data_IF_896589888944
#
_entry.id   IF_896589888944
#
_cell.length_a   1.000
_cell.length_b   1.000
_cell.length_c   1.000
_cell.angle_alpha   90.00
_cell.angle_beta   90.00
_cell.angle_gamma   90.00
#
_symmetry.space_group_name_H-M   'P 1'
#
loop_
_entity.id
_entity.type
_entity.pdbx_description
1 polymer ?
#
# COMPACT_ATOMS: atom_id res chain seq x y z
N UNK A 1 48.46 -0.48 17.07
CA UNK A 1 46.94 -0.90 17.40
C UNK A 1 45.84 -0.23 16.10
N UNK A 2 45.01 -1.56 15.45
CA UNK A 2 44.06 -0.82 13.96
C UNK A 2 43.09 -0.74 15.04
N UNK A 3 42.23 0.68 15.37
CA UNK A 3 41.21 0.68 15.64
C UNK A 3 40.06 -0.08 14.75
N UNK A 4 39.45 -1.06 14.72
CA UNK A 4 38.19 -1.98 14.07
C UNK A 4 37.07 -0.45 14.41
N UNK A 5 36.91 0.32 13.00
CA UNK A 5 35.67 1.12 13.54
C UNK A 5 34.75 -0.72 13.49
N UNK A 6 33.84 -0.38 14.45
CA UNK A 6 32.71 -0.97 14.04
C UNK A 6 31.38 -0.26 13.50
N UNK A 7 31.64 -0.32 12.31
CA UNK A 7 30.58 -0.03 11.49
C UNK A 7 29.18 -0.97 12.59
N UNK A 8 28.49 -0.18 12.89
CA UNK A 8 27.50 -0.90 13.61
C UNK A 8 26.15 -0.87 12.32
N UNK A 9 25.79 -1.54 12.17
CA UNK A 9 25.10 -1.90 10.42
C UNK A 9 23.61 -0.90 11.30
N UNK A 10 23.60 -0.26 10.58
CA UNK A 10 22.19 0.57 11.37
C UNK A 10 21.13 -0.11 11.01
N UNK A 11 20.18 -0.57 12.07
CA UNK A 11 18.92 -1.18 11.82
C UNK A 11 18.25 -0.29 10.57
N UNK A 12 17.85 -0.56 9.58
CA UNK A 12 16.94 -0.09 9.15
C UNK A 12 15.53 -0.52 8.89
N UNK A 13 14.51 0.03 9.01
CA UNK A 13 13.32 -0.28 8.74
C UNK A 13 12.95 0.18 7.63
N UNK A 14 12.32 -0.14 6.81
CA UNK A 14 11.76 -0.09 5.03
C UNK A 14 9.77 -0.25 5.51
N UNK A 15 9.94 0.92 5.09
CA UNK A 15 8.21 1.12 5.08
C UNK A 15 7.53 1.75 4.11
N UNK A 16 6.55 0.93 3.89
CA UNK A 16 5.36 1.81 2.89
C UNK A 16 4.07 1.59 3.66
N UNK A 17 3.32 2.76 3.58
CA UNK A 17 1.59 2.39 4.17
C UNK A 17 0.81 3.13 1.98
N UNK A 18 -0.03 2.37 2.39
CA UNK A 18 -1.26 2.56 1.04
C UNK A 18 -2.44 1.86 1.45
N UNK A 19 -3.26 2.34 0.40
CA UNK A 19 -4.63 1.32 0.46
C UNK A 19 -5.12 -0.14 -0.62
N UNK A 20 -3.81 0.08 -1.58
CA UNK A 20 -3.64 -1.20 -2.37
C UNK A 20 -4.57 -1.46 -3.30
N UNK A 21 -5.38 -1.03 -3.89
CA UNK A 21 -7.01 -1.77 -4.02
C UNK A 21 -7.61 -0.90 -5.08
N UNK A 22 -7.69 -1.66 -6.02
CA UNK A 22 -6.64 -3.21 -6.22
C UNK A 22 -5.22 -2.96 -6.38
N UNK A 23 -4.48 -3.96 -5.70
CA UNK A 23 -3.08 -3.96 -5.85
C UNK A 23 -2.53 -3.60 -7.54
N UNK A 24 -1.48 -3.35 -8.02
CA UNK A 24 -0.97 -2.95 -9.22
C UNK A 24 0.53 -3.25 -8.99
N UNK A 25 1.30 -3.38 -10.74
CA UNK A 25 2.65 -3.54 -10.73
C UNK A 25 3.16 -2.48 -10.37
N UNK A 26 2.78 -0.95 -10.08
CA UNK A 26 3.29 -0.05 -9.31
C UNK A 26 3.98 -0.37 -7.78
N UNK A 27 2.81 -0.78 -7.51
CA UNK A 27 3.18 -1.62 -6.13
C UNK A 27 4.37 -2.39 -5.56
N UNK A 28 3.94 -3.33 -6.79
CA UNK A 28 4.52 -4.18 -6.72
C UNK A 28 6.18 -3.79 -6.71
N UNK A 29 6.62 -3.21 -7.68
CA UNK A 29 7.62 -2.73 -7.48
C UNK A 29 8.63 -2.03 -6.69
N UNK A 30 7.28 -1.09 -5.78
CA UNK A 30 7.96 -0.69 -4.85
C UNK A 30 8.17 -1.86 -3.39
N UNK A 31 7.59 -2.44 -3.22
CA UNK A 31 7.51 -3.61 -2.87
C UNK A 31 9.16 -4.58 -2.90
N UNK A 32 9.03 -4.44 -4.38
CA UNK A 32 10.65 -5.32 -4.67
C UNK A 32 11.89 -4.40 -4.36
N UNK A 33 11.51 -2.95 -4.58
CA UNK A 33 12.97 -2.05 -3.89
C UNK A 33 13.04 -2.88 -2.25
N UNK A 34 11.67 -2.55 -1.37
CA UNK A 34 11.61 -2.41 -0.05
C UNK A 34 12.27 -4.15 0.44
N UNK A 35 11.96 -5.27 -0.36
CA UNK A 35 12.66 -6.68 0.04
C UNK A 35 13.55 -6.84 0.11
N UNK A 36 14.67 -5.41 -0.23
CA UNK A 36 16.51 -5.51 -0.17
C UNK A 36 16.68 -5.48 0.90
N UNK A 37 16.37 -4.92 1.83
CA UNK A 37 16.04 -4.68 3.25
C UNK A 37 15.89 -5.34 4.21
N UNK A 38 16.45 -5.99 5.07
CA UNK A 38 16.35 -7.04 6.61
C UNK A 38 14.92 -6.94 6.92
N UNK A 39 14.68 -6.01 7.45
CA UNK A 39 13.55 -5.51 7.82
C UNK A 39 12.87 -4.43 7.18
N UNK A 40 11.38 -5.09 6.41
CA UNK A 40 10.72 -4.28 5.62
C UNK A 40 9.07 -4.43 5.61
N UNK A 41 8.54 -3.89 6.01
CA UNK A 41 7.05 -4.00 5.93
C UNK A 41 6.23 -3.09 5.15
N UNK A 42 4.79 -3.58 5.09
CA UNK A 42 3.48 -3.12 3.89
C UNK A 42 2.87 -3.02 5.23
N UNK A 43 1.77 -1.70 4.97
CA UNK A 43 1.01 -1.45 5.93
C UNK A 43 -0.33 -0.79 5.13
N UNK A 44 -1.17 -1.32 5.66
CA UNK A 44 -2.64 -1.16 5.20
C UNK A 44 -3.81 -1.13 6.00
N UNK A 45 -4.79 -0.26 5.39
CA UNK A 45 -5.74 -0.18 6.40
C UNK A 45 -6.95 -1.22 6.40
N UNK A 46 -8.01 -1.55 6.96
CA UNK A 46 -9.40 -2.02 6.16
C UNK A 46 -9.86 -1.15 5.31
N UNK A 47 -10.83 -1.99 4.37
CA UNK A 47 -11.45 -1.24 3.09
C UNK A 47 -12.45 -0.48 3.66
N UNK A 48 -12.77 0.61 3.02
CA UNK A 48 -13.80 1.46 3.33
C UNK A 48 -15.28 1.13 2.35
N UNK A 49 -14.69 0.24 1.30
CA UNK A 49 -15.66 -0.36 0.25
C UNK A 49 -16.50 0.91 -0.49
N UNK A 50 -15.69 1.19 -1.46
CA UNK A 50 -16.08 2.10 -2.38
C UNK A 50 -15.59 1.97 -3.85
N UNK A 51 -16.08 3.55 -4.54
CA UNK A 51 -15.40 2.95 -6.01
C UNK A 51 -14.06 3.37 -6.14
N UNK A 52 -13.17 4.19 -4.98
CA UNK A 52 -11.43 4.32 -5.22
C UNK A 52 -10.85 2.76 -3.80
N UNK A 53 -11.72 2.06 -3.28
CA UNK A 53 -11.47 1.23 -2.92
C UNK A 53 -12.67 -0.20 -2.60
N UNK A 54 -12.54 -1.05 -3.72
CA UNK A 54 -13.39 -2.05 -3.83
C UNK A 54 -13.47 -2.85 -2.91
N UNK A 55 -11.90 -3.82 -3.21
CA UNK A 55 -11.69 -5.07 -2.32
C UNK A 55 -12.17 -4.91 -0.95
N UNK A 56 -12.93 -5.81 -0.58
CA UNK A 56 -12.89 -6.16 0.96
C UNK A 56 -11.75 -6.17 1.41
N UNK A 57 -10.49 -6.48 2.78
CA UNK A 57 -9.98 -6.38 3.16
C UNK A 57 -9.20 -7.86 3.23
N UNK A 58 -9.93 -8.66 3.45
CA UNK A 58 -9.39 -9.68 3.43
C UNK A 58 -9.10 -10.43 1.67
N UNK A 59 -10.01 -10.06 0.39
CA UNK A 59 -9.74 -10.17 -0.66
C UNK A 59 -8.70 -9.71 -0.91
N UNK A 60 -8.40 -8.19 -0.34
CA UNK A 60 -7.37 -7.32 -1.00
C UNK A 60 -5.79 -8.01 -0.53
N UNK A 61 -5.70 -8.29 0.66
CA UNK A 61 -4.51 -8.89 0.99
C UNK A 61 -4.22 -10.37 0.47
N UNK A 62 -5.31 -10.89 0.24
CA UNK A 62 -4.82 -12.05 -1.18
C UNK A 62 -4.58 -11.39 -1.99
N UNK A 63 -5.31 -10.69 -2.89
CA UNK A 63 -4.75 -10.15 -4.17
C UNK A 63 -3.41 -9.37 -4.04
N UNK A 64 -3.30 -8.83 -3.21
CA UNK A 64 -1.35 -8.44 -2.43
C UNK A 64 -0.53 -9.62 -2.27
N UNK A 65 -0.55 -10.45 -1.78
CA UNK A 65 -0.01 -12.18 -1.74
C UNK A 65 0.16 -12.67 -3.01
N UNK A 66 -1.10 -12.55 -3.93
CA UNK A 66 -0.84 -13.01 -5.39
C UNK A 66 -0.27 -12.84 -6.24
N UNK A 67 0.05 -10.86 -6.16
CA UNK A 67 0.94 -10.63 -7.00
C UNK A 67 2.55 -10.36 -6.58
N UNK A 68 2.53 -10.37 -5.60
CA UNK A 68 3.92 -10.37 -4.80
C UNK A 68 3.48 -11.12 -3.30
N UNK A 69 4.04 -12.64 -3.79
CA UNK A 69 4.12 -13.97 -2.51
C UNK A 69 5.20 -13.49 -1.19
N UNK A 70 6.27 -12.59 -1.94
CA UNK A 70 7.12 -12.44 -0.76
C UNK A 70 6.43 -11.55 0.41
N UNK A 71 5.38 -10.74 0.40
CA UNK A 71 4.38 -10.05 1.33
C UNK A 71 4.35 -10.87 2.63
N UNK A 72 4.03 -12.46 2.31
CA UNK A 72 3.96 -13.06 3.68
C UNK A 72 4.54 -12.97 4.88
N UNK A 73 4.33 -12.34 6.24
CA UNK A 73 4.95 -12.20 7.04
C UNK A 73 5.37 -10.78 6.87
N UNK A 74 4.96 -9.91 6.20
CA UNK A 74 5.85 -8.80 5.46
C UNK A 74 4.46 -7.31 5.89
N UNK A 75 3.10 -7.58 5.78
CA UNK A 75 1.94 -7.03 5.89
C UNK A 75 1.74 -6.97 7.21
N UNK A 76 1.29 -5.60 7.41
CA UNK A 76 0.59 -5.16 8.91
C UNK A 76 -0.46 -4.16 8.77
N UNK A 77 -1.67 -4.60 9.48
CA UNK A 77 -2.52 -3.95 9.54
C UNK A 77 -2.80 -2.99 10.54
N UNK A 78 -2.86 -2.05 10.24
CA UNK A 78 -2.76 -0.44 10.63
C UNK A 78 -3.78 0.97 10.02
N UNK A 79 -2.88 1.76 10.55
CA UNK A 79 -5.00 2.77 10.42
C UNK A 79 -4.23 4.01 9.48
N UNK A 80 -2.56 4.01 10.01
CA UNK A 80 -1.97 5.14 9.33
C UNK A 80 -0.80 5.01 9.18
N UNK A 81 -0.08 5.64 8.69
CA UNK A 81 1.52 5.77 8.65
C UNK A 81 1.85 6.19 10.12
N UNK A 82 1.71 6.57 11.07
CA UNK A 82 2.02 7.23 12.26
C UNK A 82 1.90 6.03 12.97
N UNK A 83 0.40 5.46 13.34
CA UNK A 83 0.24 4.07 14.15
C UNK A 83 1.11 3.15 13.30
N UNK A 84 1.52 2.99 12.58
CA UNK A 84 2.49 1.73 11.92
C UNK A 84 3.70 2.37 12.47
N UNK A 85 4.55 3.44 12.21
CA UNK A 85 5.99 4.03 12.80
C UNK A 85 5.81 3.34 14.36
N UNK A 86 4.36 3.67 15.22
CA UNK A 86 4.56 3.48 16.91
C UNK A 86 4.79 1.53 16.86
N UNK A 87 4.25 0.99 16.14
CA UNK A 87 3.97 -0.01 15.71
C UNK A 87 5.44 -1.11 16.07
N UNK A 88 6.00 -0.27 14.50
CA UNK A 88 7.35 -0.86 14.26
C UNK A 88 8.81 -0.84 15.10
N UNK A 89 8.43 0.92 15.91
CA UNK A 89 9.46 0.97 16.83
C UNK A 89 9.48 0.73 17.83
N UNK A 90 8.49 -0.09 18.73
CA UNK A 90 7.97 -1.30 19.91
C UNK A 90 9.61 -2.31 19.45
N UNK A 91 8.76 -2.92 18.01
CA UNK A 91 9.96 -3.73 17.56
C UNK A 91 11.43 -3.77 17.07
N UNK A 92 11.94 -2.33 16.51
CA UNK A 92 12.78 -1.74 15.80
C UNK A 92 13.35 -0.62 17.20
N UNK A 93 13.66 -0.37 18.19
CA UNK A 93 14.20 1.19 18.63
C UNK A 93 14.94 1.73 18.57
N UNK A 94 15.88 0.96 18.06
CA UNK A 94 17.44 1.67 17.87
C UNK A 94 17.60 1.63 16.13
N UNK A 95 16.47 1.76 15.10
CA UNK A 95 16.63 1.75 13.87
C UNK A 95 16.05 3.14 13.01
N UNK A 96 16.74 3.29 11.78
CA UNK A 96 16.29 4.35 10.93
C UNK A 96 15.54 4.18 10.58
N UNK A 97 14.37 4.84 10.04
CA UNK A 97 13.08 4.41 9.37
C UNK A 97 13.15 4.94 7.94
N UNK A 98 12.89 4.25 6.64
CA UNK A 98 12.97 4.26 5.68
C UNK A 98 11.71 4.75 4.71
N UNK A 99 10.98 5.94 4.93
CA UNK A 99 9.80 5.93 4.38
C UNK A 99 9.71 5.87 2.33
N UNK A 100 9.05 5.04 2.22
CA UNK A 100 8.74 4.81 0.79
C UNK A 100 7.81 5.13 0.18
N UNK A 101 7.63 6.26 -0.72
CA UNK A 101 6.87 7.23 -0.72
C UNK A 101 6.59 8.58 -1.24
N UNK A 102 6.35 8.67 -2.58
CA UNK A 102 6.56 10.02 -3.02
C UNK A 102 5.65 11.45 -2.36
N UNK A 103 5.58 11.06 -1.34
CA UNK A 103 4.26 12.40 -0.45
C UNK A 103 5.51 12.81 0.21
N UNK A 104 5.93 14.17 -0.18
CA UNK A 104 6.93 14.47 1.23
C UNK A 104 6.09 15.06 2.73
N UNK A 105 4.91 15.46 2.46
CA UNK A 105 3.76 15.34 3.47
C UNK A 105 3.79 14.12 4.61
N UNK A 106 3.92 13.19 4.31
CA UNK A 106 4.23 11.72 5.24
C UNK A 106 5.32 11.91 5.71
N UNK A 107 6.60 11.93 5.19
CA UNK A 107 7.88 12.04 6.05
C UNK A 107 8.18 12.91 6.80
N UNK A 108 7.62 14.41 6.55
CA UNK A 108 7.02 15.44 7.36
C UNK A 108 6.71 14.78 8.40
N UNK A 109 5.36 14.81 8.65
CA UNK A 109 4.54 14.48 9.63
C UNK A 109 5.11 13.22 10.83
N UNK A 110 5.67 12.11 9.98
CA UNK A 110 6.32 10.73 10.73
C UNK A 110 7.61 11.94 11.38
N UNK A 111 8.34 12.67 10.67
CA UNK A 111 9.54 13.29 11.40
C UNK A 111 9.10 14.58 12.69
N UNK A 112 7.62 14.96 12.23
CA UNK A 112 7.23 16.09 13.22
C UNK A 112 6.71 15.31 14.88
N UNK A 113 6.64 13.81 14.63
CA UNK A 113 6.01 13.29 15.50
C UNK A 113 7.14 12.68 16.06
N UNK A 114 8.53 12.56 16.19
CA UNK A 114 9.46 11.52 16.13
C UNK A 114 9.97 12.19 17.65
N UNK A 115 10.09 11.38 18.60
CA UNK A 115 10.21 11.51 20.07
C UNK A 115 9.19 12.63 21.13
N UNK A 116 7.69 12.26 20.13
CA UNK A 116 6.85 13.35 20.64
C UNK A 116 6.22 12.28 21.68
N UNK A 117 5.51 12.69 23.33
CA UNK A 117 5.08 11.58 23.97
C UNK A 117 3.46 12.21 23.75
N UNK A 118 2.51 10.73 24.49
CA UNK A 118 1.29 11.57 24.48
C UNK A 118 0.39 11.65 23.63
N UNK A 119 0.31 11.28 22.51
CA UNK A 119 -0.59 11.35 20.93
C UNK A 119 -0.95 9.85 20.69
N UNK A 120 -1.76 9.90 20.19
CA UNK A 120 -3.08 9.08 19.89
C UNK A 120 -2.39 8.11 19.40
N UNK A 121 -2.02 7.63 18.45
CA UNK A 121 -0.64 7.19 17.36
C UNK A 121 -0.20 6.34 18.25
N UNK A 122 0.59 7.03 18.99
CA UNK A 122 1.75 5.91 20.32
C UNK A 122 2.85 6.57 19.92
N UNK A 123 3.65 6.21 20.52
CA UNK A 123 5.28 7.01 20.31
C UNK A 123 6.28 6.00 19.62
N UNK A 124 7.14 7.00 18.90
CA UNK A 124 8.46 6.69 18.66
C UNK A 124 9.21 7.23 18.46
N UNK A 125 10.93 7.05 18.24
CA UNK A 125 11.76 7.75 18.42
C UNK A 125 13.00 7.49 17.19
N UNK A 126 13.29 6.97 16.30
CA UNK A 126 13.66 6.54 15.23
C UNK A 126 14.99 7.21 15.01
N UNK A 127 16.06 6.38 14.97
CA UNK A 127 17.43 7.40 14.85
C UNK A 127 17.68 8.37 13.97
N UNK A 128 16.85 8.15 12.75
CA UNK A 128 16.88 9.18 11.52
C UNK A 128 15.29 8.94 10.74
N UNK A 129 15.03 9.42 9.83
CA UNK A 129 13.91 9.18 9.13
C UNK A 129 13.82 9.90 7.48
N UNK A 130 14.04 9.02 6.83
CA UNK A 130 14.38 9.16 5.34
C UNK A 130 13.52 9.11 4.75
N UNK A 131 13.16 9.69 3.35
CA UNK A 131 12.35 9.50 2.23
C UNK A 131 12.93 8.60 1.17
N UNK A 132 12.24 7.44 1.04
CA UNK A 132 12.53 6.74 -0.56
C UNK A 132 11.70 6.85 -1.34
N UNK A 133 12.29 7.31 -2.68
CA UNK A 133 11.21 7.44 -4.02
C UNK A 133 10.42 6.05 -4.03
N UNK A 134 9.16 5.85 -4.99
CA UNK A 134 8.90 4.73 -5.17
C UNK A 134 8.40 4.90 -6.73
N UNK A 135 8.48 3.54 -7.43
CA UNK A 135 8.21 3.79 -8.91
C UNK A 135 6.97 4.09 -9.18
N UNK A 136 6.53 5.20 -10.40
CA UNK A 136 5.46 5.18 -10.81
C UNK A 136 4.76 3.88 -12.18
N UNK A 137 4.95 3.06 -12.01
CA UNK A 137 4.58 2.42 -12.88
C UNK A 137 2.74 1.73 -13.70
N UNK A 138 2.47 2.41 -12.66
CA UNK A 138 1.28 1.92 -12.77
C UNK A 138 0.22 2.55 -11.78
N UNK A 139 -1.46 2.78 -11.71
CA UNK A 139 -2.01 3.05 -10.92
C UNK A 139 -3.63 1.94 -10.81
N UNK A 140 -4.29 2.12 -9.67
CA UNK A 140 -5.33 1.43 -9.29
C UNK A 140 -5.98 2.03 -9.84
N UNK A 141 -6.47 3.32 -10.51
CA UNK A 141 -6.78 3.89 -11.42
C UNK A 141 -7.35 3.34 -12.70
N UNK A 142 -5.84 2.86 -13.48
CA UNK A 142 -5.87 2.61 -14.84
C UNK A 142 -6.80 0.82 -14.54
N UNK A 143 -6.43 0.39 -13.87
CA UNK A 143 -7.09 -1.32 -13.51
C UNK A 143 -8.59 -1.33 -12.73
N UNK A 144 -9.17 -0.04 -12.77
CA UNK A 144 -10.32 0.05 -12.39
C UNK A 144 -11.19 0.82 -14.23
N UNK A 145 -10.24 1.18 -14.68
CA UNK A 145 -10.90 1.70 -15.65
C UNK A 145 -10.76 0.62 -16.78
N UNK A 146 -9.94 -0.06 -17.20
CA UNK A 146 -9.97 -1.35 -17.59
C UNK A 146 -10.97 -2.59 -17.71
N UNK A 147 -11.15 -2.23 -15.95
CA UNK A 147 -12.63 -3.33 -15.71
C UNK A 147 -13.65 -2.56 -16.27
N UNK A 148 -13.87 -1.10 -16.30
CA UNK A 148 -15.13 -0.82 -16.77
C UNK A 148 -15.19 -0.54 -17.93
N UNK A 149 -14.72 -0.57 -18.99
CA UNK A 149 -14.00 -1.32 -20.11
C UNK A 149 -14.44 -2.28 -20.98
N UNK A 150 -14.11 -3.51 -20.02
CA UNK A 150 -14.51 -4.85 -20.10
C UNK A 150 -12.44 -5.28 -20.81
N UNK A 151 -11.58 -4.30 -20.67
CA UNK A 151 -10.36 -4.38 -21.27
C UNK A 151 -9.50 -5.25 -20.13
N UNK A 152 -9.58 -7.20 -20.82
CA UNK A 152 -9.11 -7.81 -19.94
C UNK A 152 -7.04 -7.50 -20.19
N UNK A 153 -7.04 -6.77 -21.76
CA UNK A 153 -5.73 -6.77 -21.70
C UNK A 153 -5.05 -5.57 -21.34
N UNK A 154 -5.63 -4.81 -21.18
CA UNK A 154 -5.15 -3.27 -20.43
C UNK A 154 -4.57 -3.53 -18.76
N UNK A 155 -5.45 -4.19 -18.39
CA UNK A 155 -5.91 -5.06 -16.97
C UNK A 155 -4.66 -5.47 -16.78
N UNK A 156 -4.11 -7.00 -17.58
CA UNK A 156 -2.89 -7.47 -17.12
C UNK A 156 -1.70 -6.69 -17.09
N UNK A 157 -1.59 -5.80 -18.15
CA UNK A 157 -0.55 -4.61 -18.56
C UNK A 157 -0.52 -3.71 -17.35
N UNK A 158 -1.39 -3.54 -16.22
CA UNK A 158 -1.41 -2.58 -15.22
C UNK A 158 -1.81 -3.49 -14.57
N UNK A 159 -1.85 -4.82 -14.02
CA UNK A 159 -1.66 -5.59 -12.76
C UNK A 159 -0.26 -6.01 -12.87
N UNK A 160 0.15 -6.20 -13.54
CA UNK A 160 1.62 -7.06 -13.81
C UNK A 160 1.41 -7.92 -13.75
N UNK A 161 0.05 -8.51 -13.70
CA UNK A 161 -0.27 -10.21 -13.91
C UNK A 161 -1.50 -10.57 -14.82
N UNK A 162 -1.61 -11.64 -14.82
CA UNK A 162 -2.69 -12.26 -16.26
C UNK A 162 -3.92 -11.36 -15.34
N UNK A 163 -4.93 -11.40 -15.64
CA UNK A 163 -6.16 -11.56 -16.08
C UNK A 163 -7.03 -11.97 -15.37
N UNK A 164 -6.83 -13.60 -15.52
CA UNK A 164 -6.91 -14.97 -15.35
C UNK A 164 -6.03 -15.06 -14.03
N UNK A 165 -5.40 -14.51 -13.32
CA UNK A 165 -4.74 -15.25 -12.11
C UNK A 165 -5.81 -15.45 -11.15
N UNK A 166 -5.54 -16.91 -10.53
CA UNK A 166 -6.29 -17.18 -9.12
C UNK A 166 -6.31 -15.80 -7.90
N UNK A 167 -7.34 -15.45 -7.73
CA UNK A 167 -7.64 -14.89 -6.75
C UNK A 167 -8.83 -15.11 -5.74
N UNK A 168 -8.53 -15.62 -4.59
CA UNK A 168 -9.58 -16.14 -3.55
C UNK A 168 -10.75 -17.24 -4.61
N UNK A 169 -10.30 -17.54 -5.68
CA UNK A 169 -10.72 -18.49 -6.02
C UNK A 169 -11.56 -18.31 -7.66
N UNK A 170 -11.08 -17.02 -7.93
CA UNK A 170 -11.96 -16.18 -9.12
C UNK A 170 -10.61 -15.98 -10.14
N UNK A 171 -10.89 -15.01 -11.48
CA UNK A 171 -9.26 -14.64 -11.89
C UNK A 171 -9.95 -13.29 -11.63
N UNK A 172 -8.82 -12.40 -11.28
CA UNK A 172 -8.44 -11.77 -10.79
C UNK A 172 -9.32 -10.63 -11.35
N UNK A 173 -9.38 -10.06 -12.74
CA UNK A 173 -10.48 -9.75 -13.31
C UNK A 173 -11.86 -9.25 -13.37
N UNK A 174 -12.11 -10.29 -12.77
CA UNK A 174 -13.63 -11.06 -12.43
C UNK A 174 -14.11 -10.40 -11.80
N UNK A 175 -13.10 -11.06 -10.42
CA UNK A 175 -12.77 -10.37 -8.59
C UNK A 175 -12.90 -8.79 -8.54
N UNK A 176 -12.23 -8.33 -9.34
CA UNK A 176 -12.24 -6.53 -9.21
C UNK A 176 -13.86 -6.04 -9.72
N UNK A 177 -14.11 -6.77 -10.86
CA UNK A 177 -15.20 -6.51 -11.57
C UNK A 177 -16.44 -6.76 -10.69
N UNK A 178 -16.50 -7.77 -9.73
CA UNK A 178 -17.51 -7.89 -8.93
C UNK A 178 -18.04 -7.01 -7.75
N UNK A 179 -16.80 -6.80 -7.54
CA UNK A 179 -16.53 -5.36 -6.60
C UNK A 179 -17.02 -4.27 -6.74
N UNK A 180 -16.17 -3.35 -8.21
CA UNK A 180 -16.59 -2.31 -8.67
C UNK A 180 -17.48 -2.23 -9.45
N UNK A 181 -18.47 -2.81 -10.41
CA UNK A 181 -19.10 -2.49 -11.33
C UNK A 181 -19.97 -2.07 -10.19
N UNK A 182 -20.77 -2.52 -9.20
CA UNK A 182 -22.30 -2.02 -8.39
C UNK A 182 -22.04 -0.59 -8.22
N UNK A 183 -21.21 -0.14 -7.88
CA UNK A 183 -20.48 1.56 -7.45
C UNK A 183 -20.45 2.67 -8.77
N UNK A 184 -20.29 1.80 -9.93
CA UNK A 184 -20.34 2.76 -11.35
C UNK A 184 -21.70 2.93 -11.66
N UNK A 185 -22.37 1.66 -11.52
CA UNK A 185 -23.83 1.52 -11.89
C UNK A 185 -24.37 2.91 -10.70
N UNK A 186 -24.14 2.73 -9.45
CA UNK A 186 -24.69 3.66 -8.39
C UNK A 186 -25.16 4.95 -8.91
N UNK A 187 -23.26 5.20 -9.49
CA UNK A 187 -22.88 6.99 -9.36
C UNK A 187 -23.67 7.46 -11.00
N UNK A 188 -23.85 6.99 -11.82
CA UNK A 188 -24.75 6.72 -13.52
C UNK A 188 -26.15 7.16 -12.64
N UNK A 189 -27.05 6.59 -11.77
CA UNK A 189 -28.09 6.75 -11.53
C UNK A 189 -28.37 7.55 -10.91
N UNK A 190 -27.25 8.03 -10.00
CA UNK A 190 -27.67 9.45 -9.35
C UNK A 190 -27.39 10.76 -10.03
N UNK A 191 -26.59 10.71 -11.14
CA UNK A 191 -25.93 11.80 -11.89
C UNK A 191 -27.18 11.97 -13.25
N UNK A 192 -27.93 10.61 -13.44
CA UNK A 192 -29.35 10.65 -14.35
C UNK A 192 -30.74 11.73 -13.85
N UNK A 193 -30.74 11.70 -12.00
CA UNK A 193 -31.79 12.22 -11.20
C UNK A 193 -30.90 13.74 -11.07
N UNK A 194 -30.06 14.27 -10.91
CA UNK A 194 -29.75 15.61 -11.04
C UNK A 194 -29.53 16.44 -12.41
N UNK A 195 -29.77 15.58 -13.75
CA UNK A 195 -29.96 15.73 -14.73
C UNK A 195 -31.40 16.40 -15.26
N UNK A 196 -32.05 15.76 -14.48
CA UNK A 196 -33.59 15.65 -14.57
C UNK A 196 -34.63 16.63 -13.82
N UNK A 197 -33.85 16.85 -12.62
CA UNK A 197 -34.24 18.01 -11.71
C UNK A 197 -33.24 19.47 -12.05
N UNK A 198 -32.67 19.97 -13.09
CA UNK A 198 -32.49 20.91 -13.60
C UNK A 198 -33.34 21.45 -15.01
#
# INVERSE_FOLDING_TARGET
>A
MRLLELFEATDEVAIIFGRFNPPHKGHRAAWELMSKYSNWYVGTNASTQGPKDPLPFDIKIEAMKTIYPKLEGHLVSEQSWLTMASELYKKHPNASLLVFTDEDWVTKAIAQYNGVEGKAHGFYNFKNIEQKPTPRLSSATALRDAVSKDDREAFTQAAGVSADTPVAGKPFFDLVAEYLLPYAEKEKVVKNKKTKTA
#
